data_IF_040425598592
#
_entry.id   IF_040425598592
#
_cell.length_a   1.000
_cell.length_b   1.000
_cell.length_c   1.000
_cell.angle_alpha   90.00
_cell.angle_beta   90.00
_cell.angle_gamma   90.00
#
_symmetry.space_group_name_H-M   'P 1'
#
loop_
_entity.id
_entity.type
_entity.pdbx_description
1 polymer ?
#
# COMPACT_ATOMS: atom_id res chain seq x y z
N UNK A 1 -7.07 -6.36 -28.37
CA UNK A 1 -6.53 -5.18 -28.67
C UNK A 1 -7.32 -4.72 -27.42
N UNK A 2 -8.76 -3.97 -27.43
CA UNK A 2 -9.00 -3.65 -25.78
C UNK A 2 -9.91 -4.74 -25.10
N UNK A 3 -9.28 -5.83 -25.01
CA UNK A 3 -9.66 -6.63 -23.88
C UNK A 3 -8.89 -6.70 -23.16
N UNK A 4 -7.60 -6.60 -23.61
CA UNK A 4 -5.57 -6.85 -22.84
C UNK A 4 -5.88 -5.19 -22.17
N UNK A 5 -5.87 -4.34 -22.60
CA UNK A 5 -6.11 -2.86 -21.82
C UNK A 5 -6.80 -2.99 -20.80
N UNK A 6 -7.94 -3.46 -20.67
CA UNK A 6 -8.66 -3.79 -19.98
C UNK A 6 -8.59 -4.49 -18.76
N UNK A 7 -7.67 -5.85 -19.24
CA UNK A 7 -7.23 -6.79 -18.01
C UNK A 7 -6.26 -5.63 -17.12
N UNK A 8 -4.99 -5.28 -17.85
CA UNK A 8 -3.93 -4.48 -17.38
C UNK A 8 -4.45 -3.21 -16.59
N UNK A 9 -5.50 -2.59 -16.89
CA UNK A 9 -5.85 -1.26 -16.11
C UNK A 9 -6.84 -2.22 -14.65
N UNK A 10 -7.43 -2.56 -15.09
CA UNK A 10 -8.56 -3.88 -13.81
C UNK A 10 -7.27 -4.43 -12.61
N UNK A 11 -6.05 -4.67 -12.72
CA UNK A 11 -5.34 -5.04 -12.29
C UNK A 11 -4.43 -4.25 -10.89
N UNK A 12 -4.25 -3.28 -11.97
CA UNK A 12 -3.39 -2.07 -11.55
C UNK A 12 -4.54 -1.32 -10.03
N UNK A 13 -5.95 -1.56 -10.92
CA UNK A 13 -7.23 -0.77 -9.93
C UNK A 13 -6.82 -1.35 -8.38
N UNK A 14 -6.55 -3.22 -8.66
CA UNK A 14 -6.63 -4.09 -7.87
C UNK A 14 -5.76 -3.64 -6.55
N UNK A 15 -4.48 -3.71 -7.27
CA UNK A 15 -2.86 -3.31 -6.39
C UNK A 15 -3.46 -1.89 -5.34
N UNK A 16 -3.97 -1.30 -6.22
CA UNK A 16 -4.50 0.11 -5.34
C UNK A 16 -5.30 0.20 -4.57
N UNK A 17 -6.26 -0.63 -4.45
CA UNK A 17 -7.52 -1.01 -3.25
C UNK A 17 -7.14 -1.37 -2.16
N UNK A 18 -6.05 -2.65 -2.67
CA UNK A 18 -5.39 -3.51 -1.42
C UNK A 18 -3.97 -2.48 -0.54
N UNK A 19 -4.00 -1.71 -1.72
CA UNK A 19 -2.83 -0.79 -0.78
C UNK A 19 -3.42 0.40 -0.12
N UNK A 20 -4.71 0.88 -0.12
CA UNK A 20 -5.47 1.72 1.09
C UNK A 20 -5.70 0.82 1.85
N UNK A 21 -6.28 -0.46 1.59
CA UNK A 21 -6.61 -1.09 3.07
C UNK A 21 -5.87 -1.82 3.57
N UNK A 22 -4.47 -2.00 3.49
CA UNK A 22 -3.05 -1.82 4.16
C UNK A 22 -2.90 -0.56 4.86
N UNK A 23 -2.68 0.54 4.24
CA UNK A 23 -2.39 1.40 4.63
C UNK A 23 -3.16 1.82 5.92
N UNK A 24 -4.69 1.64 5.62
CA UNK A 24 -5.81 2.11 6.94
C UNK A 24 -5.19 1.27 8.10
N UNK A 25 -4.93 -0.85 7.42
CA UNK A 25 -4.81 -1.06 8.73
C UNK A 25 -3.16 -0.98 9.36
N UNK A 26 -2.57 -0.43 8.96
CA UNK A 26 -1.26 -0.65 9.43
C UNK A 26 -1.25 1.04 10.02
N UNK A 27 -1.78 1.83 9.53
CA UNK A 27 -1.91 3.34 10.36
C UNK A 27 -2.15 3.36 11.46
N UNK A 28 -3.48 2.68 11.79
CA UNK A 28 -4.28 2.36 12.91
C UNK A 28 -3.58 1.27 13.47
N UNK A 29 -2.68 0.13 13.31
CA UNK A 29 -2.46 -0.24 14.21
C UNK A 29 -1.04 0.43 15.00
N UNK A 30 -0.30 1.26 14.34
CA UNK A 30 0.68 2.31 14.52
C UNK A 30 0.45 3.39 15.52
N UNK A 31 -1.21 3.69 15.44
CA UNK A 31 -1.49 4.67 16.17
C UNK A 31 -2.00 4.10 17.71
N UNK A 32 -2.59 3.01 17.27
CA UNK A 32 -2.83 1.92 18.81
C UNK A 32 -2.02 1.75 19.63
N UNK A 33 -0.54 1.24 18.76
CA UNK A 33 0.31 0.80 19.84
C UNK A 33 1.37 2.03 19.95
N UNK A 34 1.59 3.28 19.09
CA UNK A 34 2.57 3.72 19.31
C UNK A 34 1.89 5.19 19.70
N UNK A 35 1.25 5.50 20.19
CA UNK A 35 0.51 7.19 20.72
C UNK A 35 1.24 8.11 20.30
N UNK A 36 2.52 7.89 21.76
CA UNK A 36 3.39 8.90 21.83
C UNK A 36 4.28 9.55 21.35
N UNK A 37 4.55 8.58 19.65
CA UNK A 37 5.43 8.80 18.69
C UNK A 37 4.14 8.69 17.30
N UNK A 38 3.08 9.58 17.19
CA UNK A 38 2.71 9.75 15.88
C UNK A 38 3.46 9.96 14.60
N UNK A 39 4.55 10.60 14.45
CA UNK A 39 4.90 11.35 13.32
C UNK A 39 6.29 9.72 12.76
N UNK A 40 7.18 9.58 14.02
CA UNK A 40 7.66 7.64 14.18
C UNK A 40 7.07 6.89 13.86
N UNK A 41 5.29 6.76 14.11
CA UNK A 41 4.75 5.54 13.45
C UNK A 41 3.99 5.76 12.45
N UNK A 42 4.20 7.00 12.36
CA UNK A 42 3.82 7.03 10.53
C UNK A 42 4.95 6.95 9.61
N UNK A 43 5.95 7.15 9.79
CA UNK A 43 6.75 6.99 9.36
C UNK A 43 6.88 5.70 9.06
N UNK A 44 7.51 5.08 9.83
CA UNK A 44 7.57 3.25 9.62
C UNK A 44 6.70 2.77 8.79
N UNK A 45 5.09 2.81 8.86
CA UNK A 45 3.86 2.40 8.21
C UNK A 45 4.68 2.54 6.91
N UNK A 46 5.01 3.67 6.81
CA UNK A 46 5.23 4.56 4.95
C UNK A 46 6.39 3.20 4.89
N UNK A 47 7.69 3.05 5.47
CA UNK A 47 8.04 2.04 5.01
C UNK A 47 7.99 1.02 5.04
N UNK A 48 7.06 -0.21 5.84
CA UNK A 48 6.75 -1.28 5.45
C UNK A 48 5.50 -1.15 4.62
N UNK A 49 4.82 -0.36 3.81
CA UNK A 49 4.03 -0.13 3.25
C UNK A 49 5.24 -0.50 1.36
N UNK A 50 5.92 0.27 1.27
CA UNK A 50 7.26 -0.05 0.49
C UNK A 50 7.67 -1.05 0.49
N UNK A 51 8.85 -1.61 1.55
CA UNK A 51 8.80 -2.72 1.76
C UNK A 51 7.63 -4.08 1.14
N UNK A 52 6.79 -4.22 1.09
CA UNK A 52 5.49 -5.31 1.16
C UNK A 52 5.36 -4.97 -0.20
N UNK A 53 4.95 -3.94 -0.69
CA UNK A 53 4.17 -3.72 -2.21
C UNK A 53 5.82 -3.63 -3.02
N UNK A 54 6.69 -4.13 -2.67
CA UNK A 54 8.17 -4.15 -3.82
C UNK A 54 8.29 -5.69 -3.44
N UNK A 55 8.04 -5.79 -1.96
CA UNK A 55 8.41 -7.23 -1.92
C UNK A 55 7.79 -8.32 -2.40
N UNK A 56 6.35 -8.12 -2.54
CA UNK A 56 5.37 -8.91 -3.78
C UNK A 56 5.85 -9.08 -4.87
N UNK A 57 6.39 -7.79 -5.47
CA UNK A 57 6.93 -7.60 -6.60
C UNK A 57 8.63 -8.75 -6.80
N UNK A 58 9.20 -8.26 -6.10
CA UNK A 58 10.45 -8.80 -6.20
C UNK A 58 10.56 -10.10 -5.84
N UNK A 59 9.47 -10.90 -4.89
CA UNK A 59 8.71 -11.95 -4.59
C UNK A 59 8.66 -12.93 -5.81
N UNK A 60 7.30 -12.31 -7.03
CA UNK A 60 7.36 -12.69 -8.06
C UNK A 60 8.21 -12.98 -9.01
N UNK A 61 9.24 -11.43 -9.52
CA UNK A 61 10.34 -11.62 -10.00
C UNK A 61 11.64 -12.89 -9.51
N UNK A 62 11.80 -13.05 -8.68
CA UNK A 62 12.38 -14.28 -8.08
C UNK A 62 12.05 -15.71 -8.32
N UNK A 63 10.77 -16.13 -7.83
CA UNK A 63 9.94 -16.99 -7.67
C UNK A 63 9.29 -17.41 -9.37
N UNK A 64 9.40 -16.87 -10.07
CA UNK A 64 8.62 -16.39 -11.00
C UNK A 64 7.09 -17.15 -11.16
N UNK A 65 6.50 -16.45 -9.48
CA UNK A 65 5.06 -16.99 -9.41
C UNK A 65 4.41 -15.68 -9.48
N UNK A 66 3.60 -15.32 -10.37
CA UNK A 66 2.95 -14.27 -10.33
C UNK A 66 3.36 -12.99 -11.41
N UNK A 67 2.97 -11.62 -12.11
CA UNK A 67 2.58 -11.32 -12.58
C UNK A 67 4.11 -10.12 -12.10
N UNK A 68 5.19 -10.04 -12.94
CA UNK A 68 6.21 -8.81 -11.82
C UNK A 68 5.67 -7.33 -13.11
N UNK A 69 5.19 -6.27 -12.15
CA UNK A 69 5.42 -5.52 -12.61
C UNK A 69 5.42 -4.37 -11.75
N UNK A 70 6.36 -3.50 -11.64
CA UNK A 70 6.82 -2.49 -11.15
C UNK A 70 5.89 -1.75 -10.50
N UNK A 71 4.99 -1.43 -11.60
CA UNK A 71 3.27 -0.67 -11.54
C UNK A 71 2.47 -0.81 -10.23
N UNK A 72 2.38 -2.10 -9.97
CA UNK A 72 1.63 -3.14 -9.17
C UNK A 72 2.16 -2.56 -7.39
N UNK A 73 3.51 -2.79 -7.65
CA UNK A 73 4.20 -2.08 -6.26
C UNK A 73 3.84 -0.10 -6.25
N UNK A 74 3.78 0.45 -7.62
CA UNK A 74 3.46 1.60 -7.03
C UNK A 74 2.05 1.81 -6.98
N UNK A 75 1.37 1.35 -7.34
CA UNK A 75 -0.50 1.33 -7.16
C UNK A 75 -0.34 1.26 -5.75
N UNK A 76 0.28 -0.19 -5.41
CA UNK A 76 -0.06 0.00 -3.99
C UNK A 76 0.37 0.82 -2.89
N UNK A 77 1.50 0.98 -2.85
CA UNK A 77 2.27 2.54 -2.47
C UNK A 77 1.20 3.92 -2.59
N UNK A 78 1.01 3.93 -3.49
CA UNK A 78 -0.39 5.21 -4.13
C UNK A 78 -1.24 4.76 -2.75
N UNK A 79 -1.79 3.45 -2.99
CA UNK A 79 -2.96 3.58 -2.53
C UNK A 79 -3.33 3.62 -0.73
N UNK A 80 -1.51 3.18 -0.72
CA UNK A 80 -1.21 2.80 0.76
C UNK A 80 -1.50 4.22 1.30
N UNK A 81 -0.87 5.55 0.95
CA UNK A 81 -0.51 5.96 0.85
C UNK A 81 -2.14 7.08 1.68
N UNK A 82 -2.41 6.83 0.67
CA UNK A 82 -4.57 7.25 0.73
C UNK A 82 -5.01 6.58 2.25
N UNK A 83 -4.77 5.50 2.34
CA UNK A 83 -5.17 4.55 3.53
C UNK A 83 -4.80 5.23 4.61
N UNK A 84 -3.11 5.74 4.95
CA UNK A 84 -2.78 6.27 5.90
C UNK A 84 -3.19 7.36 5.63
N UNK A 85 -3.31 8.38 4.87
CA UNK A 85 -3.74 10.03 4.51
C UNK A 85 -5.28 10.00 5.91
N UNK A 86 -6.29 8.86 5.57
CA UNK A 86 -7.37 8.86 5.91
C UNK A 86 -7.04 9.24 7.58
N UNK A 87 -6.52 7.90 8.04
CA UNK A 87 -6.08 7.66 9.45
C UNK A 87 -5.69 8.69 10.53
N UNK A 88 -4.36 9.53 9.33
CA UNK A 88 -3.92 11.06 9.67
C UNK A 88 -4.74 11.72 10.16
N UNK A 89 -5.43 12.20 9.51
CA UNK A 89 -6.75 13.05 8.93
C UNK A 89 -7.58 13.03 10.29
N UNK A 90 -8.38 11.78 10.62
CA UNK A 90 -8.91 11.41 11.80
C UNK A 90 -8.08 11.63 13.00
N UNK A 91 -6.83 11.53 13.11
CA UNK A 91 -5.94 11.48 14.27
C UNK A 91 -5.90 13.17 14.54
N UNK A 92 -6.17 13.83 13.42
CA UNK A 92 -5.59 15.02 13.65
C UNK A 92 -6.86 16.51 13.55
N UNK A 93 -7.90 15.89 13.45
CA UNK A 93 -9.30 16.13 13.99
C UNK A 93 -10.07 16.19 14.42
N UNK A 94 -9.88 14.92 15.72
CA UNK A 94 -10.27 14.88 17.25
C UNK A 94 -8.99 15.26 18.25
#
# INVERSE_FOLDING_TARGET
MLSLIRRIQRDKWKHFFVGIAMGLVLQTFAWIMLPQFPKSGALAVFVVIVAISYGFELFSKFTGKGHYEVNDAIASVIGGLLGMGIIIGFQLAG
#
